data_IF_512216981440
#
_entry.id   IF_512216981440
#
_cell.length_a   1.000
_cell.length_b   1.000
_cell.length_c   1.000
_cell.angle_alpha   90.00
_cell.angle_beta   90.00
_cell.angle_gamma   90.00
#
_symmetry.space_group_name_H-M   'P 1'
#
loop_
_entity.id
_entity.type
_entity.pdbx_description
1 polymer ?
#
# COMPACT_ATOMS: atom_id res chain seq x y z
N UNK A 1 18.22 25.56 72.08
CA UNK A 1 17.91 24.47 71.30
C UNK A 1 18.06 25.63 69.70
N UNK A 2 19.16 25.15 69.13
CA UNK A 2 19.53 24.83 67.87
C UNK A 2 18.58 26.38 66.94
N UNK A 3 19.12 26.95 65.90
CA UNK A 3 20.36 26.46 65.31
C UNK A 3 20.40 28.34 64.19
N UNK A 4 21.46 28.73 64.28
CA UNK A 4 23.05 29.39 63.02
C UNK A 4 22.05 30.34 62.13
N UNK A 5 22.88 30.97 61.85
CA UNK A 5 23.60 31.82 60.57
C UNK A 5 22.98 32.62 59.56
N UNK A 6 23.14 33.79 59.89
CA UNK A 6 23.85 34.96 58.95
C UNK A 6 24.15 34.64 57.85
N UNK A 7 23.80 36.05 56.52
CA UNK A 7 24.51 36.42 55.91
C UNK A 7 25.06 36.23 54.40
N UNK A 8 24.40 36.87 53.74
CA UNK A 8 24.82 37.75 52.38
C UNK A 8 26.09 37.02 51.57
N UNK A 9 25.82 36.93 50.31
CA UNK A 9 26.41 37.37 48.81
C UNK A 9 25.87 36.84 47.58
N UNK A 10 25.63 38.17 46.77
CA UNK A 10 25.95 37.57 45.24
C UNK A 10 26.15 36.32 44.83
N UNK A 11 25.43 36.37 43.78
CA UNK A 11 25.78 35.63 42.55
C UNK A 11 25.04 36.40 41.11
N UNK A 12 26.41 35.92 40.32
CA UNK A 12 25.54 36.22 38.98
C UNK A 12 24.38 35.49 38.15
N UNK A 13 23.70 36.29 37.53
CA UNK A 13 22.86 35.00 36.45
C UNK A 13 23.26 34.99 35.49
N UNK A 14 24.19 33.92 35.33
CA UNK A 14 24.40 32.96 34.17
C UNK A 14 23.70 32.66 33.17
N UNK A 15 23.17 33.46 31.60
CA UNK A 15 22.80 32.70 30.70
C UNK A 15 23.55 31.70 30.53
N UNK A 16 22.77 30.39 30.40
CA UNK A 16 23.01 29.32 29.51
C UNK A 16 22.39 29.39 28.50
N UNK A 17 23.15 29.21 27.57
CA UNK A 17 23.08 29.05 26.17
C UNK A 17 22.88 27.66 26.19
N UNK A 18 21.89 27.09 25.70
CA UNK A 18 22.06 25.46 25.45
C UNK A 18 22.54 25.10 23.71
N UNK A 19 23.65 25.11 23.82
CA UNK A 19 24.19 25.30 22.48
C UNK A 19 23.61 23.31 22.26
N UNK A 20 23.12 23.51 21.04
CA UNK A 20 22.33 21.84 20.57
C UNK A 20 24.25 20.98 20.24
N UNK A 21 24.00 19.68 21.04
CA UNK A 21 25.05 19.06 21.22
C UNK A 21 25.48 18.60 19.45
N UNK A 22 25.94 18.82 19.21
CA UNK A 22 26.76 18.49 17.92
C UNK A 22 27.44 17.12 18.14
N UNK A 23 26.67 16.19 17.65
CA UNK A 23 27.09 14.40 17.56
C UNK A 23 28.43 14.74 17.20
N UNK A 24 29.46 14.34 17.63
CA UNK A 24 30.65 14.17 16.97
C UNK A 24 30.55 12.70 15.76
N UNK A 25 30.97 13.10 14.88
CA UNK A 25 31.25 12.10 13.35
C UNK A 25 32.45 12.22 13.73
N UNK A 26 32.99 11.18 13.92
CA UNK A 26 34.63 10.56 13.85
C UNK A 26 34.40 10.55 12.19
N UNK A 27 35.77 11.36 11.63
CA UNK A 27 36.26 10.50 10.32
C UNK A 27 37.44 10.09 10.18
N UNK A 28 37.23 9.04 9.52
CA UNK A 28 38.56 8.70 8.76
C UNK A 28 39.57 9.56 7.47
N UNK A 29 40.67 9.36 7.88
CA UNK A 29 41.83 9.89 7.65
C UNK A 29 41.51 11.03 6.15
N UNK A 30 42.47 12.09 6.23
CA UNK A 30 43.41 12.87 5.20
C UNK A 30 43.52 14.36 4.62
N UNK A 31 42.84 14.74 5.74
CA UNK A 31 43.09 16.91 5.28
C UNK A 31 42.21 17.57 6.48
N UNK A 32 42.35 18.53 6.69
CA UNK A 32 41.93 19.47 7.50
C UNK A 32 40.56 19.78 6.57
N UNK A 33 39.17 19.94 7.33
CA UNK A 33 38.34 20.73 6.81
C UNK A 33 38.38 22.08 6.25
N UNK A 34 38.26 22.24 5.14
CA UNK A 34 38.96 23.44 4.45
C UNK A 34 37.11 23.82 3.81
N UNK A 35 36.95 25.34 3.97
CA UNK A 35 36.04 26.12 3.56
C UNK A 35 36.22 26.29 2.20
N UNK A 36 35.12 26.33 0.96
CA UNK A 36 35.27 26.18 -0.56
C UNK A 36 33.65 27.41 -0.73
N UNK A 37 34.05 28.11 -1.86
CA UNK A 37 33.06 28.73 -1.80
C UNK A 37 32.31 28.35 -3.45
N UNK A 38 31.29 27.76 -3.61
CA UNK A 38 30.78 27.44 -4.56
C UNK A 38 29.56 28.33 -5.74
N UNK A 39 29.39 28.56 -6.90
CA UNK A 39 29.09 28.92 -7.29
C UNK A 39 27.33 27.86 -7.99
N UNK A 40 26.53 28.23 -7.24
CA UNK A 40 25.58 27.22 -7.27
C UNK A 40 24.41 26.77 -8.46
N UNK A 41 24.49 28.26 -8.75
CA UNK A 41 23.82 28.70 -9.98
C UNK A 41 24.27 28.22 -11.51
N UNK A 42 25.67 28.29 -11.64
CA UNK A 42 26.15 27.96 -12.37
C UNK A 42 26.13 26.20 -12.84
N UNK A 43 26.10 25.48 -11.72
CA UNK A 43 26.45 23.94 -11.37
C UNK A 43 24.92 22.97 -11.64
N UNK A 44 23.79 23.75 -11.39
CA UNK A 44 22.40 22.95 -10.75
C UNK A 44 21.56 23.60 -11.54
N UNK A 45 20.92 22.61 -12.69
CA UNK A 45 19.55 23.32 -13.39
C UNK A 45 18.76 22.23 -12.54
N UNK A 46 17.13 23.12 -12.62
CA UNK A 46 16.19 21.70 -11.79
C UNK A 46 15.37 21.76 -13.50
N UNK A 47 14.82 20.69 -13.10
CA UNK A 47 14.03 20.23 -14.45
C UNK A 47 12.91 19.50 -13.66
N UNK A 48 11.56 19.94 -14.50
CA UNK A 48 10.48 19.22 -14.11
C UNK A 48 9.73 18.55 -15.27
N UNK A 49 9.48 17.35 -14.60
CA UNK A 49 8.65 16.36 -16.02
C UNK A 49 7.55 16.13 -15.48
N UNK A 50 6.56 17.08 -16.57
CA UNK A 50 4.58 16.80 -16.26
C UNK A 50 4.12 15.93 -16.72
N UNK A 51 3.28 15.22 -16.05
CA UNK A 51 2.37 14.23 -16.35
C UNK A 51 1.66 13.83 -17.52
N UNK A 52 1.95 12.68 -18.37
CA UNK A 52 1.06 13.17 -19.43
C UNK A 52 -0.42 14.01 -19.98
N UNK A 53 -1.29 14.00 -18.96
CA UNK A 53 -2.53 14.98 -19.51
C UNK A 53 -2.78 15.93 -18.84
N UNK A 54 -1.38 17.22 -18.27
CA UNK A 54 -0.65 18.56 -17.91
C UNK A 54 -0.47 19.21 -18.67
N UNK A 55 -0.92 20.41 -19.85
CA UNK A 55 -0.77 21.54 -19.72
C UNK A 55 -0.50 22.47 -18.78
N UNK A 56 1.07 22.83 -18.59
CA UNK A 56 1.01 24.32 -17.94
C UNK A 56 1.56 23.89 -16.16
N UNK A 57 2.33 24.33 -15.83
CA UNK A 57 3.28 25.19 -16.01
C UNK A 57 4.52 24.67 -15.37
N UNK A 58 5.75 25.43 -16.28
CA UNK A 58 7.32 25.04 -16.28
C UNK A 58 8.13 26.57 -14.98
N UNK A 59 7.20 26.72 -14.49
CA UNK A 59 7.78 27.30 -13.47
C UNK A 59 7.95 27.05 -11.81
N UNK A 60 9.72 26.33 -11.37
CA UNK A 60 10.50 26.09 -10.81
C UNK A 60 10.89 27.10 -9.87
N UNK A 61 10.61 28.28 -9.93
CA UNK A 61 10.86 30.13 -9.38
C UNK A 61 10.93 29.07 -7.26
N UNK A 62 9.72 28.79 -7.66
CA UNK A 62 9.02 28.36 -5.85
C UNK A 62 9.57 26.96 -5.26
N UNK A 63 10.36 26.60 -6.12
CA UNK A 63 10.67 25.08 -5.55
C UNK A 63 11.37 25.61 -4.81
N UNK A 64 11.74 24.29 -3.55
CA UNK A 64 12.58 24.34 -2.46
C UNK A 64 13.72 23.29 -3.13
N UNK A 65 14.55 24.16 -2.79
CA UNK A 65 15.80 23.22 -3.17
C UNK A 65 16.99 23.81 -1.94
N UNK A 66 17.48 22.23 -1.70
CA UNK A 66 18.12 22.03 0.10
C UNK A 66 19.50 21.22 -0.36
N UNK A 67 20.61 21.55 -0.03
CA UNK A 67 21.51 20.97 0.16
C UNK A 67 21.91 19.93 1.52
N UNK A 68 22.25 18.55 1.38
CA UNK A 68 22.41 17.50 2.43
C UNK A 68 23.92 17.38 2.44
N UNK A 69 24.73 17.21 3.22
CA UNK A 69 25.79 16.16 3.53
C UNK A 69 25.34 14.87 2.59
N UNK A 70 26.34 13.81 2.71
CA UNK A 70 25.84 12.57 2.13
C UNK A 70 25.17 11.85 3.29
N UNK A 71 25.71 12.23 4.59
CA UNK A 71 24.94 11.32 5.78
C UNK A 71 23.46 11.69 5.85
N UNK A 72 22.76 12.21 5.16
CA UNK A 72 21.98 12.83 5.34
C UNK A 72 21.22 14.20 5.94
N UNK A 73 22.23 14.95 6.47
CA UNK A 73 22.43 16.47 7.51
C UNK A 73 22.32 17.38 6.46
N UNK A 74 20.77 18.26 6.76
CA UNK A 74 20.27 19.74 5.92
C UNK A 74 21.84 20.35 6.29
N UNK A 75 22.40 21.18 5.00
CA UNK A 75 23.08 22.10 5.14
C UNK A 75 22.69 23.31 5.22
N UNK A 76 22.18 23.41 3.95
CA UNK A 76 21.17 24.99 3.70
C UNK A 76 20.35 24.90 2.77
N UNK A 77 19.08 25.68 2.44
CA UNK A 77 17.53 25.33 1.89
C UNK A 77 17.28 26.50 1.41
N UNK A 78 16.64 26.66 0.37
CA UNK A 78 16.26 27.94 -0.03
C UNK A 78 15.10 27.68 -1.10
N UNK A 79 14.19 28.91 -1.73
CA UNK A 79 13.23 28.59 -3.08
C UNK A 79 14.27 28.90 -4.43
N UNK A 80 14.11 28.25 -5.19
CA UNK A 80 15.32 28.02 -6.21
C UNK A 80 15.31 29.83 -6.90
N UNK A 81 14.15 30.87 -6.87
CA UNK A 81 14.23 31.67 -7.34
C UNK A 81 15.46 32.67 -6.20
N UNK A 82 15.37 32.44 -5.01
CA UNK A 82 16.36 33.02 -3.94
C UNK A 82 17.16 32.11 -3.62
N UNK A 83 17.57 31.13 -4.44
CA UNK A 83 18.98 30.63 -4.16
C UNK A 83 20.12 31.42 -4.44
N UNK A 84 21.49 31.88 -3.56
CA UNK A 84 22.34 32.45 -4.29
C UNK A 84 23.40 31.70 -5.44
N UNK A 85 24.00 32.79 -5.24
CA UNK A 85 24.80 32.25 -6.78
C UNK A 85 25.87 32.32 -6.16
N UNK A 86 26.41 32.39 -5.28
CA UNK A 86 27.46 31.90 -4.42
C UNK A 86 27.29 31.76 -2.90
N UNK A 87 27.99 30.36 -2.50
CA UNK A 87 27.67 29.83 -1.34
C UNK A 87 28.97 29.01 -0.87
N UNK A 88 29.78 29.39 0.84
CA UNK A 88 30.42 28.75 1.21
C UNK A 88 30.52 27.39 2.50
N UNK A 89 30.84 26.36 1.60
CA UNK A 89 30.82 25.21 2.65
C UNK A 89 31.88 24.38 2.79
N UNK A 90 32.14 23.68 3.72
CA UNK A 90 33.16 22.75 3.98
C UNK A 90 33.24 21.80 2.70
N UNK A 91 34.80 21.29 2.53
CA UNK A 91 35.06 20.47 1.29
C UNK A 91 34.47 19.18 1.85
N UNK A 92 33.58 18.27 1.25
CA UNK A 92 33.14 16.74 0.93
C UNK A 92 32.52 16.33 0.55
N UNK A 93 31.00 15.25 0.56
CA UNK A 93 30.37 15.10 0.12
C UNK A 93 28.81 15.37 0.14
N UNK A 94 28.11 15.53 -0.79
CA UNK A 94 26.82 16.73 -0.84
C UNK A 94 26.00 16.13 -1.65
N UNK A 95 24.56 16.10 -1.78
CA UNK A 95 23.69 15.72 -2.93
C UNK A 95 22.19 17.18 -2.48
N UNK A 96 22.19 17.35 -3.67
CA UNK A 96 20.76 17.92 -3.47
C UNK A 96 19.43 17.53 -3.83
N UNK A 97 18.58 18.10 -2.94
CA UNK A 97 17.30 17.86 -3.02
C UNK A 97 16.21 18.98 -3.73
N UNK A 98 15.51 18.76 -4.74
CA UNK A 98 14.68 19.91 -4.96
C UNK A 98 13.14 19.25 -5.08
N UNK A 99 12.50 19.98 -4.39
CA UNK A 99 10.92 19.73 -4.05
C UNK A 99 10.21 21.13 -4.58
N UNK A 100 8.65 20.63 -5.22
CA UNK A 100 7.83 21.98 -5.40
C UNK A 100 7.23 22.12 -4.28
N UNK A 101 7.04 21.86 -3.39
CA UNK A 101 6.68 22.46 -1.92
C UNK A 101 7.05 21.33 -0.75
N UNK A 102 6.30 21.03 0.72
CA UNK A 102 6.55 20.49 1.41
C UNK A 102 5.54 19.32 0.73
N UNK A 103 5.90 17.99 1.30
CA UNK A 103 5.12 16.78 0.74
C UNK A 103 3.73 16.42 2.09
N UNK A 104 2.50 16.76 1.64
CA UNK A 104 1.44 16.85 2.66
C UNK A 104 0.70 15.28 2.05
N UNK A 105 0.26 14.40 3.55
CA UNK A 105 -0.40 13.11 3.30
C UNK A 105 -1.49 13.24 2.13
N UNK A 106 -2.14 14.17 2.21
CA UNK A 106 -3.26 14.86 1.44
C UNK A 106 -3.11 16.16 0.92
N UNK A 107 -3.16 16.44 -0.48
CA UNK A 107 -2.72 17.64 -1.06
C UNK A 107 -3.77 17.89 -2.18
N UNK A 108 -3.94 19.43 -2.75
CA UNK A 108 -5.07 19.72 -3.59
C UNK A 108 -3.79 19.87 -4.99
N UNK A 109 -2.27 19.45 -5.01
CA UNK A 109 -1.45 20.02 -5.99
C UNK A 109 -0.42 18.70 -5.91
N UNK A 110 -0.48 18.09 -7.39
CA UNK A 110 1.11 17.71 -7.72
C UNK A 110 2.42 17.92 -7.02
N UNK A 111 2.64 17.01 -6.63
CA UNK A 111 4.02 17.37 -5.92
C UNK A 111 5.29 16.17 -6.60
N UNK A 112 6.24 17.18 -7.06
CA UNK A 112 7.56 17.10 -7.69
C UNK A 112 8.91 16.71 -6.67
N UNK A 113 9.06 15.54 -6.63
CA UNK A 113 11.05 15.72 -5.99
C UNK A 113 11.84 15.18 -7.23
N UNK A 114 12.67 15.40 -7.28
CA UNK A 114 14.53 15.16 -7.69
C UNK A 114 15.51 14.74 -6.71
N UNK A 115 16.74 14.03 -6.48
CA UNK A 115 17.34 14.34 -5.77
C UNK A 115 18.91 14.08 -6.98
N UNK A 116 19.69 15.14 -6.96
CA UNK A 116 21.44 15.03 -7.16
C UNK A 116 21.56 13.41 -7.32
N UNK A 117 22.98 13.12 -8.03
CA UNK A 117 23.30 11.96 -7.61
C UNK A 117 24.58 12.60 -6.93
N UNK A 118 25.25 11.95 -5.73
CA UNK A 118 25.91 12.46 -4.19
C UNK A 118 27.28 13.05 -5.15
N UNK A 119 27.67 14.07 -5.18
CA UNK A 119 28.90 14.81 -5.86
C UNK A 119 30.09 15.46 -4.78
N UNK A 120 31.51 15.51 -5.09
CA UNK A 120 32.61 15.46 -4.42
C UNK A 120 32.68 17.53 -4.62
N UNK A 121 32.82 18.24 -3.20
CA UNK A 121 33.31 19.77 -2.99
C UNK A 121 34.57 19.12 -2.72
N UNK A 122 35.35 20.12 -3.80
CA UNK A 122 37.35 19.68 -3.89
C UNK A 122 37.59 21.34 -3.37
N UNK A 123 38.33 21.40 -2.29
CA UNK A 123 39.77 23.00 -2.85
C UNK A 123 39.80 23.10 -3.95
N UNK A 124 40.00 23.82 -4.59
CA UNK A 124 40.56 24.67 -5.84
C UNK A 124 40.06 23.78 -7.22
N UNK A 125 38.86 22.67 -7.16
CA UNK A 125 38.52 22.32 -8.04
C UNK A 125 36.87 22.87 -8.24
N UNK A 126 36.97 22.70 -9.99
CA UNK A 126 34.74 22.68 -10.64
C UNK A 126 34.19 21.26 -10.51
N UNK A 127 33.41 21.34 -9.63
CA UNK A 127 32.50 20.60 -9.15
C UNK A 127 31.08 20.53 -10.43
N UNK A 128 31.07 19.76 -11.07
CA UNK A 128 29.62 19.59 -11.87
C UNK A 128 28.70 18.91 -11.58
N UNK A 129 27.35 19.34 -11.32
CA UNK A 129 25.84 18.61 -10.86
C UNK A 129 25.33 18.71 -11.94
N UNK A 130 24.89 17.64 -12.10
CA UNK A 130 24.07 17.24 -13.41
C UNK A 130 22.74 17.95 -13.34
N UNK A 131 21.69 17.93 -14.15
CA UNK A 131 20.50 18.42 -13.56
C UNK A 131 19.65 17.66 -13.32
N UNK A 132 18.74 18.20 -12.17
CA UNK A 132 18.18 17.47 -11.35
C UNK A 132 16.64 17.78 -12.07
N UNK A 133 16.30 16.07 -12.30
CA UNK A 133 14.75 15.76 -13.16
C UNK A 133 13.99 15.73 -12.19
N UNK A 134 12.78 16.53 -12.18
CA UNK A 134 11.52 16.37 -10.72
C UNK A 134 10.77 15.39 -10.88
N UNK A 135 10.20 14.35 -10.79
CA UNK A 135 8.98 14.06 -10.65
C UNK A 135 8.15 14.06 -10.00
N UNK A 136 6.73 13.96 -10.41
CA UNK A 136 5.41 13.64 -9.64
C UNK A 136 5.59 12.45 -9.17
N UNK A 137 5.39 12.66 -7.39
CA UNK A 137 6.10 11.18 -6.57
C UNK A 137 4.29 10.99 -5.41
N UNK A 138 3.36 11.74 -5.68
CA UNK A 138 2.10 11.43 -4.92
C UNK A 138 1.24 11.21 -6.15
N UNK A 139 0.37 10.54 -5.55
CA UNK A 139 -0.86 9.51 -6.23
C UNK A 139 -1.89 10.34 -6.22
N UNK A 140 -2.54 11.09 -7.61
CA UNK A 140 -3.24 11.63 -8.46
C UNK A 140 -4.62 10.77 -8.13
N UNK A 141 -6.17 11.34 -7.43
CA UNK A 141 -7.12 10.85 -7.96
C UNK A 141 -8.22 11.73 -8.49
N UNK A 142 -8.94 11.12 -9.66
CA UNK A 142 -9.44 11.94 -10.05
C UNK A 142 -11.24 10.83 -10.44
N UNK A 143 -12.56 11.80 -9.75
CA UNK A 143 -13.48 11.07 -9.88
C UNK A 143 -14.03 11.68 -11.14
N UNK A 144 -15.16 10.64 -11.86
CA UNK A 144 -15.72 11.03 -13.19
C UNK A 144 -17.34 10.39 -12.70
N UNK A 145 -17.79 10.89 -13.28
CA UNK A 145 -19.50 9.74 -13.05
C UNK A 145 -20.10 9.94 -14.92
N UNK A 146 -20.75 9.16 -15.16
CA UNK A 146 -21.41 9.33 -16.30
C UNK A 146 -22.54 10.27 -16.69
N UNK A 147 -23.35 10.58 -17.77
CA UNK A 147 -23.67 11.68 -17.74
C UNK A 147 -25.77 10.63 -17.54
N UNK A 148 -25.71 9.42 -17.44
CA UNK A 148 -26.84 8.55 -17.51
C UNK A 148 -26.97 8.32 -15.90
N UNK A 149 -26.07 7.94 -14.80
CA UNK A 149 -25.98 7.42 -13.98
C UNK A 149 -26.28 9.05 -12.79
N UNK A 150 -26.02 10.21 -13.10
CA UNK A 150 -25.85 11.48 -12.60
C UNK A 150 -27.58 11.81 -12.62
N UNK A 151 -28.19 11.51 -13.79
CA UNK A 151 -29.68 11.93 -13.19
C UNK A 151 -30.82 10.55 -12.40
N UNK A 152 -29.45 9.74 -11.94
CA UNK A 152 -30.43 8.56 -10.69
C UNK A 152 -29.79 8.66 -8.98
N UNK A 153 -28.68 9.53 -9.12
CA UNK A 153 -28.22 10.32 -8.10
C UNK A 153 -28.57 10.95 -6.98
N UNK A 154 -28.92 10.42 -5.49
CA UNK A 154 -29.63 11.00 -4.65
C UNK A 154 -28.66 11.99 -3.86
N UNK A 155 -28.94 12.55 -2.95
CA UNK A 155 -28.55 13.94 -2.28
C UNK A 155 -27.53 13.72 -1.51
N UNK A 156 -27.69 12.19 -0.98
CA UNK A 156 -26.47 11.68 -0.16
C UNK A 156 -25.67 10.55 -0.49
N UNK A 157 -25.22 11.03 -2.03
CA UNK A 157 -24.06 11.01 -2.31
C UNK A 157 -22.76 11.32 -1.69
N UNK A 158 -21.98 10.11 -1.51
CA UNK A 158 -20.24 10.43 -1.14
C UNK A 158 -19.54 9.34 -1.37
N UNK A 159 -18.47 9.84 -2.38
CA UNK A 159 -17.40 8.95 -2.31
C UNK A 159 -16.01 9.55 -1.84
N UNK A 160 -15.47 8.32 -0.90
CA UNK A 160 -14.38 8.17 -0.24
C UNK A 160 -13.18 7.79 -0.60
N UNK A 161 -12.00 8.31 -0.95
CA UNK A 161 -10.89 7.46 -1.32
C UNK A 161 -10.21 7.29 -0.35
N UNK A 162 -9.07 5.93 -0.03
CA UNK A 162 -8.39 5.99 0.94
C UNK A 162 -7.33 5.67 0.43
N UNK A 163 -5.93 6.07 0.49
CA UNK A 163 -4.31 5.52 -0.05
C UNK A 163 -3.99 5.83 1.11
N UNK A 164 -2.94 4.16 1.27
CA UNK A 164 -2.83 3.76 2.77
C UNK A 164 -2.75 4.01 3.84
N UNK A 165 -3.27 4.66 4.54
CA UNK A 165 -3.62 5.56 5.77
C UNK A 165 -4.26 6.86 5.99
N UNK A 166 -4.30 7.39 4.45
CA UNK A 166 -4.71 8.69 4.38
C UNK A 166 -6.15 8.33 3.96
N UNK A 167 -6.94 8.99 3.89
CA UNK A 167 -8.24 9.40 3.12
C UNK A 167 -9.01 10.34 3.06
N UNK A 168 -9.64 10.77 1.70
CA UNK A 168 -10.27 12.15 1.39
C UNK A 168 -11.75 11.68 1.28
N UNK A 169 -12.96 12.32 1.42
CA UNK A 169 -14.30 11.98 1.02
C UNK A 169 -15.00 12.84 0.39
N UNK A 170 -15.39 12.95 -0.73
CA UNK A 170 -16.31 14.29 -1.65
C UNK A 170 -17.79 13.80 -0.54
N UNK A 171 -18.24 14.77 -0.35
CA UNK A 171 -20.19 14.83 -0.44
C UNK A 171 -20.96 15.70 -1.20
N UNK A 172 -19.77 15.80 -2.07
CA UNK A 172 -20.78 16.93 -3.47
C UNK A 172 -20.06 16.65 -4.53
N UNK A 173 -20.83 15.67 -5.72
CA UNK A 173 -19.90 15.09 -6.87
C UNK A 173 -19.99 16.06 -7.87
N UNK A 174 -19.70 17.33 -7.87
CA UNK A 174 -19.55 18.00 -8.55
C UNK A 174 -18.12 18.32 -8.19
N UNK A 175 -17.89 18.50 -6.63
CA UNK A 175 -16.58 19.15 -6.58
C UNK A 175 -15.64 17.74 -6.59
N UNK A 176 -15.80 16.77 -6.52
CA UNK A 176 -15.08 15.38 -6.54
C UNK A 176 -14.58 15.04 -8.47
N UNK A 177 -15.59 15.71 -9.36
CA UNK A 177 -15.24 15.88 -10.68
C UNK A 177 -14.48 17.08 -10.98
N UNK A 178 -14.66 18.01 -10.21
CA UNK A 178 -13.79 19.62 -10.19
C UNK A 178 -12.55 19.54 -9.74
N UNK A 179 -12.32 19.11 -8.99
CA UNK A 179 -11.03 18.97 -7.61
C UNK A 179 -10.15 17.46 -7.45
N UNK A 180 -9.68 17.40 -7.97
CA UNK A 180 -8.33 16.05 -8.27
C UNK A 180 -8.19 16.52 -6.75
N UNK A 181 -7.75 15.59 -6.13
CA UNK A 181 -6.91 15.18 -4.74
C UNK A 181 -5.91 14.18 -5.28
N UNK A 182 -4.77 14.49 -4.00
CA UNK A 182 -3.01 13.96 -4.38
C UNK A 182 -2.95 13.71 -2.89
N UNK A 183 -2.40 11.82 -2.66
CA UNK A 183 -2.05 11.57 -1.90
C UNK A 183 -0.48 10.89 -1.60
N UNK A 184 -0.16 11.57 -0.57
CA UNK A 184 1.54 10.28 -0.28
C UNK A 184 1.48 9.38 -0.48
N UNK A 185 2.18 8.57 -1.51
CA UNK A 185 2.37 7.29 -1.06
C UNK A 185 2.49 6.83 -0.12
N UNK A 186 1.87 5.23 0.06
CA UNK A 186 2.72 4.51 1.36
C UNK A 186 4.19 3.95 1.49
N UNK A 187 4.98 3.52 2.23
CA UNK A 187 6.07 3.39 2.45
C UNK A 187 6.29 2.20 1.53
N UNK A 188 6.96 1.66 0.38
CA UNK A 188 6.96 0.53 -0.70
C UNK A 188 7.01 0.89 -1.93
N UNK A 189 6.80 0.01 -2.77
CA UNK A 189 6.89 0.42 -4.40
C UNK A 189 5.60 0.64 -4.88
N UNK A 190 4.37 0.04 -3.89
CA UNK A 190 2.79 -0.33 -4.58
C UNK A 190 2.57 0.26 -3.08
N UNK A 191 1.50 1.36 -3.42
CA UNK A 191 0.27 1.59 -2.60
C UNK A 191 -1.24 1.02 -2.81
N UNK A 192 -1.73 0.53 -2.29
CA UNK A 192 -3.42 0.24 -1.68
C UNK A 192 -3.96 1.47 -2.09
N UNK A 193 -5.37 1.31 -2.51
CA UNK A 193 -6.47 2.58 -2.95
C UNK A 193 -7.39 1.72 -3.02
N UNK A 194 -8.74 2.29 -1.92
CA UNK A 194 -9.54 2.13 -1.44
C UNK A 194 -10.34 2.99 -2.20
N UNK A 195 -11.80 2.63 -2.86
CA UNK A 195 -12.64 3.42 -3.72
C UNK A 195 -14.00 2.84 -3.19
N UNK A 196 -14.50 3.77 -1.83
CA UNK A 196 -16.08 3.40 -1.38
C UNK A 196 -16.85 4.64 -1.63
N UNK A 197 -18.18 3.49 -2.50
CA UNK A 197 -19.34 4.87 -2.63
C UNK A 197 -20.24 4.70 -1.92
N UNK A 198 -21.05 5.77 -1.20
CA UNK A 198 -22.29 5.61 -0.45
C UNK A 198 -23.38 6.23 -0.87
N UNK A 199 -24.61 6.11 -1.30
CA UNK A 199 -25.73 7.03 -2.03
C UNK A 199 -26.61 6.46 -2.15
N UNK A 200 -27.61 6.80 -2.63
CA UNK A 200 -29.13 6.40 -3.35
C UNK A 200 -28.99 6.48 -4.36
N UNK A 201 -29.11 5.98 -5.33
CA UNK A 201 -29.54 5.11 -6.83
C UNK A 201 -30.53 5.21 -7.15
N UNK A 202 -31.28 5.64 -8.25
CA UNK A 202 -32.94 5.42 -8.41
C UNK A 202 -33.73 4.87 -7.17
N UNK A 203 -33.33 5.69 -6.21
CA UNK A 203 -34.07 5.29 -4.76
C UNK A 203 -33.54 3.69 -3.88
N UNK A 204 -32.78 3.44 -4.55
CA UNK A 204 -32.10 2.28 -3.89
C UNK A 204 -30.88 2.85 -3.22
N UNK A 205 -30.46 2.42 -2.00
CA UNK A 205 -28.94 2.84 -1.08
C UNK A 205 -28.36 2.06 -1.77
N UNK A 206 -27.26 2.24 -2.30
CA UNK A 206 -26.31 1.28 -2.72
C UNK A 206 -24.94 1.78 -1.29
N UNK A 207 -23.87 1.10 -1.35
CA UNK A 207 -23.19 0.80 -0.66
C UNK A 207 -21.78 -0.19 -1.27
N UNK A 208 -20.69 0.08 -1.76
CA UNK A 208 -19.37 -0.52 -2.06
C UNK A 208 -18.46 -0.37 -2.06
N UNK A 209 -17.46 -1.21 -2.27
CA UNK A 209 -15.59 -0.94 -1.43
C UNK A 209 -15.31 -1.76 -2.82
N UNK A 210 -14.34 -0.94 -3.69
CA UNK A 210 -13.41 -1.57 -4.58
C UNK A 210 -12.13 -1.39 -4.42
N UNK A 211 -10.88 -2.25 -4.75
CA UNK A 211 -9.71 -1.96 -4.08
C UNK A 211 -8.71 -2.26 -5.42
N UNK A 212 -7.72 -0.90 -5.48
CA UNK A 212 -6.85 -1.16 -6.30
C UNK A 212 -5.16 -1.06 -5.99
N UNK A 213 -4.09 -1.02 -6.75
CA UNK A 213 -3.01 -0.69 -6.31
C UNK A 213 -2.25 0.55 -7.40
N UNK A 214 -1.66 1.18 -7.10
CA UNK A 214 -1.06 2.18 -7.70
C UNK A 214 0.57 2.48 -7.12
N UNK A 215 1.16 3.04 -7.89
CA UNK A 215 2.92 3.49 -7.58
C UNK A 215 2.71 5.15 -7.10
N UNK A 216 3.75 5.49 -6.53
CA UNK A 216 4.42 6.88 -6.65
C UNK A 216 4.65 7.42 -8.08
N UNK A 217 3.34 8.60 -8.36
CA UNK A 217 3.59 9.17 -9.60
C UNK A 217 2.34 8.84 -10.70
N UNK A 218 1.69 7.59 -9.82
CA UNK A 218 0.69 7.59 -10.91
C UNK A 218 -0.91 8.38 -10.58
N UNK A 219 -1.39 8.68 -11.81
CA UNK A 219 -2.87 9.06 -11.89
C UNK A 219 -3.79 7.79 -11.28
N UNK A 220 -5.03 7.60 -10.74
CA UNK A 220 -5.91 7.08 -10.89
C UNK A 220 -7.12 7.56 -11.13
N UNK A 221 -7.99 7.20 -12.26
CA UNK A 221 -9.00 7.68 -12.65
C UNK A 221 -10.31 6.71 -12.36
N UNK A 222 -11.08 7.09 -11.72
CA UNK A 222 -12.34 6.69 -10.93
C UNK A 222 -13.18 6.78 -11.55
N UNK A 223 -14.07 6.35 -12.43
CA UNK A 223 -15.44 6.56 -13.19
C UNK A 223 -16.44 5.26 -12.98
N UNK A 224 -17.46 5.87 -12.45
CA UNK A 224 -18.95 5.24 -12.05
C UNK A 224 -19.33 5.43 -13.17
N UNK A 225 -20.11 4.58 -13.69
CA UNK A 225 -21.15 4.16 -14.55
C UNK A 225 -22.21 3.86 -14.12
N UNK A 226 -23.32 3.88 -14.76
CA UNK A 226 -24.34 3.12 -14.84
C UNK A 226 -24.51 2.01 -15.18
N UNK A 227 -25.26 0.79 -14.57
CA UNK A 227 -25.22 -0.81 -15.42
C UNK A 227 -26.45 -1.23 -15.04
N UNK A 228 -27.38 -1.67 -15.66
CA UNK A 228 -28.28 -2.23 -15.34
C UNK A 228 -28.43 -3.60 -15.26
N UNK A 229 -29.25 -4.27 -13.99
CA UNK A 229 -29.35 -5.57 -13.61
C UNK A 229 -30.52 -5.87 -13.85
N UNK A 230 -31.08 -6.51 -14.78
CA UNK A 230 -32.31 -7.51 -14.44
C UNK A 230 -32.54 -8.31 -13.36
N UNK A 231 -32.97 -8.12 -12.48
CA UNK A 231 -33.47 -9.31 -11.07
C UNK A 231 -34.66 -9.55 -12.42
N UNK A 232 -34.94 -11.28 -12.47
CA UNK A 232 -35.67 -11.93 -12.55
C UNK A 232 -36.54 -12.34 -11.70
N UNK A 233 -37.32 -11.06 -10.96
CA UNK A 233 -38.29 -11.23 -10.15
C UNK A 233 -40.10 -10.44 -11.13
N UNK A 234 -40.17 -11.47 -11.43
CA UNK A 234 -41.87 -11.67 -12.14
C UNK A 234 -42.78 -11.31 -10.80
N UNK A 235 -43.00 -10.00 -10.66
CA UNK A 235 -43.86 -9.60 -9.50
C UNK A 235 -45.39 -10.28 -10.28
N UNK A 236 -46.28 -10.68 -9.05
CA UNK A 236 -47.57 -10.81 -9.62
C UNK A 236 -48.35 -10.29 -10.61
N UNK A 237 -48.06 -9.12 -10.95
CA UNK A 237 -48.47 -7.73 -11.88
C UNK A 237 -48.18 -7.97 -13.18
N UNK A 238 -46.74 -8.40 -13.80
CA UNK A 238 -46.04 -8.80 -14.77
C UNK A 238 -45.84 -7.60 -15.74
N UNK A 239 -45.07 -7.08 -14.18
CA UNK A 239 -43.56 -6.05 -14.85
C UNK A 239 -42.48 -6.80 -14.36
N UNK A 240 -41.47 -6.23 -15.10
CA UNK A 240 -40.37 -6.40 -15.03
C UNK A 240 -39.62 -5.27 -14.19
N UNK A 241 -39.23 -5.82 -12.85
CA UNK A 241 -38.47 -4.69 -12.01
C UNK A 241 -37.37 -4.48 -12.62
N UNK A 242 -36.67 -3.24 -13.15
CA UNK A 242 -35.17 -3.33 -13.56
C UNK A 242 -34.55 -2.56 -12.02
N UNK A 243 -33.70 -3.24 -11.64
CA UNK A 243 -32.98 -3.12 -10.47
C UNK A 243 -32.05 -1.72 -10.93
N UNK A 244 -30.99 -0.50 -10.66
CA UNK A 244 -30.05 -0.12 -11.70
C UNK A 244 -28.99 -0.64 -10.23
N UNK A 245 -28.12 -0.65 -10.87
CA UNK A 245 -26.42 -0.17 -10.27
C UNK A 245 -25.82 0.44 -10.13
N UNK A 246 -24.66 1.01 -9.89
CA UNK A 246 -23.44 1.54 -9.78
C UNK A 246 -22.58 0.80 -10.16
N UNK A 247 -21.94 0.87 -11.20
CA UNK A 247 -20.45 0.07 -11.48
C UNK A 247 -19.28 1.26 -11.41
N UNK A 248 -18.37 0.92 -11.25
CA UNK A 248 -17.02 1.12 -11.26
C UNK A 248 -15.54 0.75 -11.70
N UNK A 249 -15.42 1.53 -12.74
CA UNK A 249 -14.02 1.51 -13.80
C UNK A 249 -13.30 2.54 -13.50
N UNK A 250 -11.68 1.59 -13.23
CA UNK A 250 -10.93 2.20 -12.63
C UNK A 250 -9.54 2.04 -13.57
N UNK A 251 -8.93 3.17 -14.11
CA UNK A 251 -7.93 3.20 -15.49
C UNK A 251 -6.72 3.99 -14.24
N UNK A 252 -5.41 3.19 -14.42
CA UNK A 252 -4.14 3.51 -13.74
C UNK A 252 -3.49 3.95 -14.58
N UNK A 253 -2.83 5.59 -14.77
CA UNK A 253 -1.99 5.56 -15.53
C UNK A 253 -0.62 6.44 -15.21
N UNK A 254 0.43 5.45 -15.65
CA UNK A 254 1.29 5.26 -14.58
C UNK A 254 2.24 5.73 -15.80
N UNK A 255 3.64 6.19 -15.57
CA UNK A 255 4.87 6.55 -16.68
C UNK A 255 5.20 5.34 -17.23
N UNK A 256 5.14 4.49 -16.83
CA UNK A 256 5.72 3.49 -17.04
C UNK A 256 4.78 1.95 -17.81
N UNK A 257 3.48 1.89 -17.91
CA UNK A 257 2.28 1.17 -17.96
C UNK A 257 1.37 1.50 -18.10
N UNK A 258 0.43 1.39 -19.39
CA UNK A 258 -0.79 1.35 -19.05
C UNK A 258 -1.35 -0.16 -18.15
N UNK A 259 -2.06 -0.43 -17.23
CA UNK A 259 -2.27 -1.38 -16.38
C UNK A 259 -4.21 -0.92 -16.74
N UNK A 260 -5.12 -1.77 -17.22
CA UNK A 260 -6.34 -1.97 -16.81
C UNK A 260 -6.62 -3.13 -15.49
N UNK A 261 -6.47 -2.12 -14.85
CA UNK A 261 -6.66 -2.39 -13.25
C UNK A 261 -7.81 -3.93 -13.21
N UNK A 262 -7.27 -5.19 -12.91
CA UNK A 262 -8.31 -5.64 -12.46
C UNK A 262 -9.34 -5.58 -11.41
N UNK A 263 -10.92 -6.00 -11.94
CA UNK A 263 -11.68 -5.55 -10.81
C UNK A 263 -12.04 -6.44 -10.10
N UNK A 264 -11.79 -6.69 -8.57
CA UNK A 264 -12.51 -7.67 -7.81
C UNK A 264 -13.23 -7.25 -7.02
N UNK A 265 -15.04 -7.74 -7.44
CA UNK A 265 -16.30 -7.36 -6.97
C UNK A 265 -16.21 -8.61 -5.38
N UNK A 266 -16.55 -7.66 -4.29
CA UNK A 266 -17.05 -8.08 -3.47
C UNK A 266 -18.40 -8.57 -3.49
N UNK A 267 -19.24 -9.72 -2.84
CA UNK A 267 -20.52 -9.45 -3.12
C UNK A 267 -20.75 -8.53 -1.79
N UNK A 268 -22.24 -8.59 -2.22
CA UNK A 268 -22.99 -7.10 -1.05
C UNK A 268 -23.21 -8.77 0.46
N UNK A 269 -23.31 -8.48 1.33
CA UNK A 269 -23.81 -9.24 2.25
C UNK A 269 -24.19 -8.25 3.76
N UNK A 270 -25.14 -8.37 3.77
CA UNK A 270 -26.14 -7.48 4.50
C UNK A 270 -25.44 -7.25 6.27
N UNK A 271 -25.76 -6.14 6.75
CA UNK A 271 -25.66 -5.77 8.13
C UNK A 271 -25.21 -7.14 9.48
N UNK A 272 -24.03 -7.19 9.71
CA UNK A 272 -23.81 -7.64 11.20
C UNK A 272 -22.25 -6.39 12.02
N UNK A 273 -22.80 -6.36 13.07
CA UNK A 273 -22.13 -5.66 13.92
C UNK A 273 -20.25 -6.02 13.85
N UNK A 274 -19.52 -5.00 13.99
CA UNK A 274 -18.10 -5.34 14.52
C UNK A 274 -17.38 -5.95 16.19
N UNK A 275 -18.22 -6.92 16.29
CA UNK A 275 -17.22 -7.91 17.15
C UNK A 275 -16.21 -8.44 17.22
N UNK A 276 -15.06 -8.36 18.17
CA UNK A 276 -13.53 -8.81 18.07
C UNK A 276 -13.68 -10.29 17.91
N UNK A 277 -14.25 -10.69 17.04
CA UNK A 277 -13.97 -12.67 17.18
C UNK A 277 -12.69 -12.85 16.42
N UNK A 278 -12.06 -14.05 16.80
CA UNK A 278 -11.04 -14.92 16.16
C UNK A 278 -11.30 -15.35 15.08
N UNK A 279 -10.35 -15.29 14.52
CA UNK A 279 -10.52 -16.10 12.99
C UNK A 279 -11.28 -17.51 13.26
N UNK A 280 -11.72 -17.79 12.57
CA UNK A 280 -12.68 -19.38 12.26
C UNK A 280 -12.38 -19.54 11.48
N UNK A 281 -11.68 -21.48 11.28
CA UNK A 281 -11.39 -22.37 10.19
C UNK A 281 -12.51 -23.30 10.52
N UNK A 282 -13.11 -23.90 9.46
CA UNK A 282 -14.34 -24.70 9.09
C UNK A 282 -13.91 -25.68 7.86
N UNK A 283 -14.24 -26.83 7.73
CA UNK A 283 -14.22 -27.66 6.81
C UNK A 283 -15.42 -27.72 5.99
N UNK A 284 -15.90 -27.11 4.64
CA UNK A 284 -17.15 -27.12 3.77
C UNK A 284 -17.60 -28.45 4.07
N UNK A 285 -18.85 -28.64 4.10
CA UNK A 285 -19.41 -30.45 4.05
C UNK A 285 -19.01 -31.27 5.55
N UNK A 286 -18.09 -31.23 5.65
CA UNK A 286 -17.07 -31.58 7.31
C UNK A 286 -16.74 -30.65 8.33
N UNK A 287 -16.62 -31.60 9.12
CA UNK A 287 -16.06 -31.31 10.43
C UNK A 287 -13.97 -31.53 10.29
N UNK A 288 -13.54 -30.42 10.23
CA UNK A 288 -12.41 -29.94 10.23
C UNK A 288 -11.26 -31.34 11.36
N UNK A 289 -11.85 -31.27 12.69
CA UNK A 289 -11.17 -32.25 13.55
C UNK A 289 -10.90 -33.99 13.11
N UNK A 290 -12.24 -33.94 12.39
CA UNK A 290 -12.27 -35.79 11.83
C UNK A 290 -10.81 -35.71 10.75
N UNK A 291 -10.91 -37.17 10.87
CA UNK A 291 -10.03 -37.30 9.84
C UNK A 291 -10.88 -37.52 8.73
N UNK A 292 -10.28 -37.20 7.27
CA UNK A 292 -11.28 -37.60 6.32
C UNK A 292 -10.38 -39.17 5.60
N UNK A 293 -11.27 -39.67 4.92
CA UNK A 293 -10.74 -40.61 4.38
C UNK A 293 -10.81 -40.63 2.88
N UNK A 294 -9.76 -40.50 2.08
CA UNK A 294 -9.48 -40.28 0.66
C UNK A 294 -10.03 -41.09 0.21
N UNK A 295 -11.33 -41.36 -1.15
CA UNK A 295 -11.69 -42.54 -1.68
C UNK A 295 -10.42 -42.84 -2.52
N UNK A 296 -10.83 -44.39 -2.61
CA UNK A 296 -9.81 -45.17 -3.49
C UNK A 296 -10.13 -44.68 -5.47
N UNK A 297 -11.02 -43.35 -5.66
CA UNK A 297 -10.96 -43.19 -6.81
C UNK A 297 -10.22 -41.36 -6.62
N UNK A 298 -9.87 -41.46 -5.61
CA UNK A 298 -8.65 -39.80 -5.35
C UNK A 298 -9.86 -38.68 -5.40
N UNK A 299 -11.00 -38.96 -5.68
CA UNK A 299 -11.82 -37.93 -5.98
C UNK A 299 -12.81 -37.70 -4.56
N UNK A 300 -12.17 -36.00 -3.62
CA UNK A 300 -12.64 -36.58 -2.42
C UNK A 300 -12.82 -34.41 -2.34
N UNK A 301 -13.70 -33.47 -2.77
CA UNK A 301 -13.88 -31.81 -2.29
C UNK A 301 -13.46 -31.69 -1.30
N UNK A 302 -12.29 -31.12 -1.25
CA UNK A 302 -11.84 -30.62 0.54
C UNK A 302 -11.28 -28.97 0.22
N UNK A 303 -12.35 -28.47 0.79
CA UNK A 303 -12.38 -26.92 0.98
C UNK A 303 -12.22 -26.57 2.66
N UNK A 304 -11.72 -25.56 2.74
CA UNK A 304 -11.08 -24.94 4.34
C UNK A 304 -11.91 -23.71 4.13
N UNK A 305 -12.96 -23.16 4.93
CA UNK A 305 -13.20 -22.19 4.70
C UNK A 305 -12.24 -21.13 6.46
N UNK A 306 -11.89 -20.39 5.81
CA UNK A 306 -11.08 -19.34 6.90
C UNK A 306 -12.22 -17.92 6.87
N UNK A 307 -12.24 -17.25 8.01
CA UNK A 307 -13.15 -16.18 8.07
C UNK A 307 -12.20 -15.27 9.38
N UNK A 308 -12.11 -14.35 9.27
CA UNK A 308 -11.57 -13.28 10.65
C UNK A 308 -11.91 -11.29 10.25
N UNK A 309 -12.27 -11.37 11.17
CA UNK A 309 -13.34 -10.59 11.71
C UNK A 309 -12.67 -9.17 10.66
N UNK A 310 -11.37 -9.30 11.62
CA UNK A 310 -10.11 -8.42 11.59
C UNK A 310 -9.32 -8.25 10.50
N UNK A 311 -9.71 -9.23 9.88
CA UNK A 311 -8.83 -9.09 8.33
C UNK A 311 -7.76 -9.85 8.40
N UNK A 312 -7.38 -11.13 7.91
CA UNK A 312 -6.10 -11.36 7.66
C UNK A 312 -4.78 -10.93 7.49
N UNK A 313 -3.43 -11.61 8.19
CA UNK A 313 -2.48 -10.71 7.87
C UNK A 313 -1.19 -11.71 7.89
N UNK A 314 -1.89 -12.93 7.89
CA UNK A 314 -1.27 -14.40 7.94
C UNK A 314 -1.73 -15.31 7.68
N UNK A 315 -1.44 -16.80 6.56
CA UNK A 315 -2.11 -17.95 7.22
C UNK A 315 -1.11 -18.69 6.58
N UNK A 316 -0.56 -19.52 7.73
CA UNK A 316 0.72 -20.55 7.29
C UNK A 316 -0.17 -21.74 7.67
N UNK A 317 0.27 -22.77 6.79
CA UNK A 317 -0.02 -24.06 6.10
C UNK A 317 1.46 -24.78 6.92
N UNK A 318 1.29 -25.51 7.30
CA UNK A 318 2.66 -27.03 7.78
C UNK A 318 1.65 -28.04 7.13
N UNK A 319 2.84 -28.66 6.52
CA UNK A 319 2.39 -30.25 6.31
C UNK A 319 3.49 -31.38 6.84
N UNK A 320 2.51 -32.30 7.35
CA UNK A 320 2.70 -32.94 8.19
C UNK A 320 2.56 -34.16 7.42
N UNK A 321 3.59 -35.54 7.13
CA UNK A 321 2.80 -36.49 6.05
C UNK A 321 4.15 -37.48 6.39
N UNK A 322 3.73 -38.75 6.47
CA UNK A 322 4.86 -39.94 6.04
C UNK A 322 5.23 -40.36 4.55
N UNK A 323 4.59 -39.92 3.75
CA UNK A 323 4.79 -40.11 2.37
C UNK A 323 5.28 -38.93 1.44
N UNK A 324 4.38 -37.78 1.79
CA UNK A 324 4.64 -36.51 1.36
C UNK A 324 6.06 -35.72 1.70
N UNK A 325 7.05 -36.33 1.29
CA UNK A 325 8.53 -35.79 1.97
C UNK A 325 8.94 -34.37 1.32
N UNK A 326 9.53 -33.87 2.12
CA UNK A 326 10.05 -32.59 1.70
C UNK A 326 10.83 -32.49 0.24
N UNK A 327 11.46 -33.67 -0.58
CA UNK A 327 11.47 -33.78 -2.13
C UNK A 327 10.76 -33.94 -3.11
N UNK A 328 9.28 -34.94 -2.12
CA UNK A 328 8.28 -34.83 -3.19
C UNK A 328 7.76 -33.02 -2.88
N UNK A 329 7.36 -32.36 -2.14
CA UNK A 329 6.94 -30.86 -2.09
C UNK A 329 7.93 -30.30 -2.95
N UNK A 330 9.17 -30.51 -3.05
CA UNK A 330 10.24 -29.80 -4.34
C UNK A 330 9.65 -29.84 -5.57
N UNK A 331 9.29 -31.17 -5.30
CA UNK A 331 8.88 -31.92 -7.29
C UNK A 331 7.72 -30.46 -7.85
N UNK A 332 7.22 -30.42 -6.64
CA UNK A 332 5.50 -29.41 -6.74
C UNK A 332 5.62 -28.01 -6.59
N UNK A 333 7.47 -27.39 -6.08
CA UNK A 333 7.45 -25.51 -6.43
C UNK A 333 7.10 -25.84 -4.68
N UNK A 334 6.87 -26.67 -3.63
CA UNK A 334 6.13 -26.58 -2.62
C UNK A 334 7.51 -26.88 -1.44
N UNK A 335 6.93 -26.57 -0.48
CA UNK A 335 7.74 -26.62 1.29
C UNK A 335 7.45 -27.03 1.83
N UNK A 336 8.03 -27.37 3.30
CA UNK A 336 6.78 -28.39 4.08
C UNK A 336 6.26 -27.40 5.15
N UNK A 337 6.10 -25.91 5.15
CA UNK A 337 5.78 -24.98 5.93
C UNK A 337 6.16 -23.59 5.13
N UNK A 338 5.04 -23.02 5.15
CA UNK A 338 4.99 -21.55 4.31
C UNK A 338 3.64 -21.08 4.21
N UNK A 339 4.05 -19.22 4.36
CA UNK A 339 3.20 -18.78 4.40
C UNK A 339 2.00 -17.82 3.61
N UNK A 340 0.85 -18.29 3.21
CA UNK A 340 0.48 -17.63 2.28
C UNK A 340 0.41 -16.18 1.73
N UNK A 341 0.30 -15.43 2.67
CA UNK A 341 0.27 -14.07 2.72
C UNK A 341 1.67 -13.46 2.40
N UNK A 342 2.76 -14.31 2.39
CA UNK A 342 4.01 -14.23 2.36
C UNK A 342 4.43 -14.98 1.40
N UNK A 343 4.41 -15.71 0.53
CA UNK A 343 5.08 -16.73 -0.38
C UNK A 343 6.36 -16.94 -0.85
N UNK A 344 7.28 -15.64 -0.83
CA UNK A 344 8.04 -15.06 -1.19
C UNK A 344 8.86 -16.15 -2.50
N UNK A 345 9.24 -16.71 -2.85
CA UNK A 345 9.95 -17.78 -3.94
C UNK A 345 8.72 -19.16 -4.50
N UNK A 346 8.16 -18.91 -3.29
CA UNK A 346 6.54 -20.29 -3.32
C UNK A 346 5.87 -19.89 -4.51
N UNK A 347 5.85 -18.64 -4.78
CA UNK A 347 4.33 -17.89 -4.81
C UNK A 347 3.66 -18.56 -6.36
N UNK A 348 4.63 -19.37 -7.74
CA UNK A 348 4.73 -19.60 -8.77
C UNK A 348 3.89 -20.82 -8.10
N UNK A 349 4.28 -21.74 -7.81
CA UNK A 349 3.84 -22.74 -7.33
C UNK A 349 2.43 -22.73 -6.32
N UNK A 350 2.79 -22.15 -5.36
CA UNK A 350 1.57 -22.21 -4.39
C UNK A 350 0.14 -21.60 -5.18
N UNK A 351 0.28 -20.64 -6.24
CA UNK A 351 -0.27 -20.43 -7.16
C UNK A 351 -1.24 -21.50 -8.21
N UNK A 352 -0.38 -21.92 -9.13
CA UNK A 352 -0.05 -23.20 -9.73
C UNK A 352 -1.04 -24.08 -9.04
N UNK A 353 -1.02 -24.67 -8.24
CA UNK A 353 -2.31 -25.60 -7.14
C UNK A 353 -3.10 -24.55 -6.87
N UNK A 354 -3.42 -23.57 -7.29
CA UNK A 354 -4.68 -22.82 -7.20
C UNK A 354 -4.72 -22.68 -5.29
N UNK A 355 -3.97 -22.34 -4.48
CA UNK A 355 -4.04 -21.88 -3.18
C UNK A 355 -3.77 -20.25 -3.73
N UNK A 356 -4.64 -19.35 -2.57
CA UNK A 356 -4.49 -18.13 -2.79
C UNK A 356 -3.31 -17.26 -1.88
N UNK A 357 -2.73 -16.25 -2.80
CA UNK A 357 -1.66 -16.10 -2.43
C UNK A 357 -1.72 -14.35 -2.07
N UNK A 358 -0.64 -13.95 -1.28
CA UNK A 358 0.06 -12.47 -1.65
C UNK A 358 -1.49 -11.99 -1.26
N UNK A 359 -1.89 -10.62 -1.82
CA UNK A 359 -2.88 -9.79 -1.77
C UNK A 359 -4.19 -10.97 -1.69
N UNK A 360 -4.09 -11.91 -2.28
CA UNK A 360 -5.57 -12.64 -1.94
C UNK A 360 -5.71 -13.10 -0.37
N UNK A 361 -4.76 -13.35 0.52
CA UNK A 361 -4.63 -13.52 1.40
C UNK A 361 -4.88 -12.49 2.80
N UNK A 362 -4.01 -11.45 2.28
CA UNK A 362 -3.53 -10.49 3.23
C UNK A 362 -4.92 -9.06 3.12
N UNK A 363 -5.60 -8.90 4.13
CA UNK A 363 -6.76 -8.09 3.99
C UNK A 363 -7.91 -8.74 4.23
N UNK A 364 -8.15 -9.81 3.53
CA UNK A 364 -9.11 -10.78 3.23
C UNK A 364 -9.90 -11.12 5.19
N UNK A 365 -11.24 -10.81 4.97
CA UNK A 365 -11.94 -11.38 6.08
C UNK A 365 -13.09 -12.65 5.85
N UNK A 366 -12.76 -13.40 4.52
CA UNK A 366 -13.16 -14.58 4.26
C UNK A 366 -12.44 -14.92 3.26
N UNK A 367 -11.87 -16.44 3.14
CA UNK A 367 -10.90 -16.54 2.61
C UNK A 367 -11.14 -18.21 2.47
N UNK A 368 -11.23 -19.11 0.82
CA UNK A 368 -11.09 -20.60 0.77
C UNK A 368 -9.68 -20.95 0.37
N UNK A 369 -9.26 -21.83 1.36
CA UNK A 369 -8.34 -23.00 1.34
C UNK A 369 -9.11 -24.33 0.67
N UNK A 370 -8.30 -24.01 -0.81
CA UNK A 370 -9.24 -25.34 -1.64
C UNK A 370 -8.05 -26.53 -1.88
N UNK A 371 -7.51 -27.41 -1.36
CA UNK A 371 -7.18 -28.08 -1.60
C UNK A 371 -7.13 -29.84 -2.25
N UNK A 372 -8.38 -29.82 -3.13
CA UNK A 372 -9.40 -30.61 -3.55
C UNK A 372 -8.80 -30.80 -5.02
N UNK A 373 -7.68 -30.39 -5.48
CA UNK A 373 -6.76 -30.72 -6.59
C UNK A 373 -4.93 -31.17 -6.06
N UNK A 374 -5.41 -31.57 -5.18
CA UNK A 374 -4.29 -31.99 -4.49
C UNK A 374 -4.60 -33.41 -3.92
N UNK A 375 -5.65 -34.31 -3.82
CA UNK A 375 -6.01 -34.59 -2.77
C UNK A 375 -5.52 -35.80 -4.33
N UNK A 376 -5.51 -35.97 -5.70
CA UNK A 376 -5.50 -37.14 -6.67
C UNK A 376 -4.13 -37.36 -6.10
N UNK A 377 -3.36 -36.28 -6.11
CA UNK A 377 -1.93 -36.29 -6.22
C UNK A 377 -1.37 -37.40 -4.59
N UNK A 378 -2.13 -36.57 -3.23
CA UNK A 378 -1.62 -37.87 -2.32
C UNK A 378 -2.40 -38.90 -2.49
N UNK A 379 -3.47 -39.29 -3.00
CA UNK A 379 -4.05 -40.80 -3.48
C UNK A 379 -2.81 -41.89 -4.26
N UNK A 380 -2.40 -40.52 -5.25
CA UNK A 380 -0.86 -41.12 -6.51
C UNK A 380 0.14 -41.93 -5.21
N UNK A 381 0.61 -41.18 -4.43
CA UNK A 381 1.81 -41.30 -3.38
C UNK A 381 1.81 -42.54 -2.38
N UNK A 382 0.47 -43.16 -2.38
CA UNK A 382 0.35 -44.19 -1.39
C UNK A 382 -0.21 -44.35 -0.37
N UNK A 383 -0.51 -44.99 0.20
CA UNK A 383 -1.45 -45.19 1.34
C UNK A 383 -0.46 -44.75 2.67
N UNK A 384 -1.51 -43.24 3.50
CA UNK A 384 -0.20 -42.77 4.46
C UNK A 384 -1.40 -41.64 5.25
N UNK A 385 -0.97 -40.88 6.47
CA UNK A 385 -2.11 -40.17 6.86
C UNK A 385 -0.87 -38.44 6.50
N UNK A 386 -2.06 -37.58 6.47
CA UNK A 386 -1.50 -35.95 5.79
C UNK A 386 -2.62 -35.01 6.98
N UNK A 387 -1.22 -34.38 7.15
CA UNK A 387 -2.20 -33.07 8.13
C UNK A 387 -1.41 -31.82 7.10
N UNK A 388 -2.24 -31.03 7.32
CA UNK A 388 -2.15 -29.63 7.06
C UNK A 388 -2.69 -29.24 8.21
N UNK A 389 -1.56 -28.22 8.73
CA UNK A 389 -2.01 -27.21 10.22
C UNK A 389 -2.47 -26.06 9.47
N UNK A 390 -3.47 -25.44 9.40
CA UNK A 390 -3.50 -24.02 8.88
C UNK A 390 -3.81 -23.21 10.49
N UNK A 391 -2.92 -22.32 10.04
CA UNK A 391 -2.79 -20.74 11.34
C UNK A 391 -3.35 -19.81 10.41
N UNK A 392 -4.49 -19.38 10.92
CA UNK A 392 -4.63 -18.03 10.77
C UNK A 392 -4.22 -16.72 11.65
N UNK A 393 -4.23 -15.78 10.94
CA UNK A 393 -3.71 -14.28 11.82
C UNK A 393 -4.27 -13.42 11.29
N UNK A 394 -4.71 -12.61 12.11
CA UNK A 394 -5.44 -11.36 12.08
C UNK A 394 -4.79 -10.15 12.20
N UNK A 395 -5.07 -8.95 11.82
CA UNK A 395 -4.83 -7.68 11.85
C UNK A 395 -4.51 -7.55 13.58
N UNK A 396 -5.14 -7.69 14.32
CA UNK A 396 -5.41 -7.73 15.63
C UNK A 396 -4.10 -8.74 16.03
N UNK A 397 -3.47 -9.36 15.43
CA UNK A 397 -2.48 -10.62 15.76
C UNK A 397 -3.38 -11.72 16.54
N UNK A 398 -4.63 -11.77 16.80
CA UNK A 398 -5.98 -12.90 17.17
C UNK A 398 -4.96 -13.94 16.28
N UNK A 399 -4.89 -15.30 16.75
CA UNK A 399 -4.68 -16.64 16.25
C UNK A 399 -5.48 -17.67 16.85
N UNK A 400 -6.06 -18.48 15.29
CA UNK A 400 -6.43 -19.70 15.72
C UNK A 400 -5.79 -20.54 14.44
N UNK A 401 -6.05 -21.96 15.04
CA UNK A 401 -5.10 -22.79 14.36
C UNK A 401 -5.87 -24.24 14.46
N UNK A 402 -6.12 -25.13 13.19
CA UNK A 402 -6.78 -26.32 13.33
C UNK A 402 -6.30 -26.83 12.14
N UNK A 403 -6.44 -28.54 12.15
CA UNK A 403 -5.83 -29.58 11.62
C UNK A 403 -6.44 -30.03 10.75
N UNK A 404 -6.18 -29.99 9.53
CA UNK A 404 -7.02 -30.75 8.20
C UNK A 404 -6.14 -32.09 8.31
N UNK A 405 -6.84 -33.47 8.65
CA UNK A 405 -6.09 -34.78 8.87
C UNK A 405 -6.71 -35.13 7.37
N UNK A 406 -6.17 -35.94 6.26
CA UNK A 406 -6.48 -36.65 5.11
C UNK A 406 -5.76 -38.30 5.17
N UNK A 407 -6.67 -38.76 5.02
CA UNK A 407 -5.78 -40.40 5.49
C UNK A 407 -6.22 -41.16 3.79
N UNK A 408 -5.09 -41.93 2.93
CA UNK A 408 -5.35 -42.81 1.81
C UNK A 408 -5.01 -43.67 2.07
N UNK A 409 -5.27 -44.43 1.32
CA UNK A 409 -4.91 -45.61 1.62
C UNK A 409 -6.10 -46.55 2.28
N UNK A 410 -6.51 -47.50 2.32
CA UNK A 410 -6.94 -48.55 3.09
C UNK A 410 -7.13 -49.40 4.35
#
# INVERSE_FOLDING_TARGET
>A
MKKLYTFFYLCCILISFIACDREKVEYTEGGDPQMVDIRLKELLNVQVTEAPTARSVTNTDEYIVSLYTKDNSLVESWTYKDMPDLISVLSGDYYIKAMSHQLKQVDTKAYFEGTSEVFSIKPSAITEVKPITCEMKNIKAVVTFDEALKKFLGTDVTVTIVVGENSHTYSDIEEAINNPIYFAPAKGEITVVYVIFDGTVDTYKENFTKTYSATSGSAVNINFTLTNVSEDVIEDSGLVSLKMKVDLSVTIIDKNYNIIAGEETIPDDEDEEEDKTKPTITGRGFDIKEAQKVPSSGQLTCVVDITASNRLTHLYVTIDSEVLTEDELAGVGLKKSFDLAYPEELQEGLGSLGFPVADQVIGQKSLEFNITTFVPLLAGLGSGTHKFIIKAVDQNNVVTEETLTLITGN
#
